data_IF_908638891397
#
_entry.id   IF_908638891397
#
_cell.length_a   1.000
_cell.length_b   1.000
_cell.length_c   1.000
_cell.angle_alpha   90.00
_cell.angle_beta   90.00
_cell.angle_gamma   90.00
#
_symmetry.space_group_name_H-M   'P 1'
#
loop_
_entity.id
_entity.type
_entity.pdbx_description
1 polymer ?
#
# COMPACT_ATOMS: atom_id res chain seq x y z
N UNK A 1 7.24 -16.86 12.22
CA UNK A 1 7.46 -16.53 13.70
C UNK A 1 6.40 -15.59 14.03
N UNK A 2 5.79 -16.02 15.22
CA UNK A 2 4.72 -15.01 16.02
C UNK A 2 5.95 -13.76 16.50
N UNK A 3 5.82 -12.98 15.93
CA UNK A 3 6.17 -11.10 16.85
C UNK A 3 6.24 -11.36 18.10
N UNK A 4 7.05 -11.29 19.40
CA UNK A 4 6.17 -10.72 20.43
C UNK A 4 6.60 -8.92 20.95
N UNK A 5 6.02 -8.88 21.28
CA UNK A 5 6.05 -7.26 21.86
C UNK A 5 6.00 -7.78 23.57
N UNK A 6 7.07 -6.71 24.21
CA UNK A 6 6.86 -6.41 25.43
C UNK A 6 6.89 -5.43 25.97
N UNK A 7 6.07 -4.79 26.96
CA UNK A 7 5.26 -3.88 27.80
C UNK A 7 5.90 -3.91 28.86
N UNK A 8 6.17 -2.89 29.51
CA UNK A 8 7.05 -2.60 30.73
C UNK A 8 6.55 -1.37 31.00
N UNK A 9 5.50 -1.84 32.19
CA UNK A 9 4.95 -0.40 32.72
C UNK A 9 4.49 -0.67 34.17
N UNK A 10 4.09 -0.09 35.53
CA UNK A 10 4.12 -0.49 36.76
C UNK A 10 2.51 0.18 36.61
N UNK A 11 1.79 0.29 35.55
CA UNK A 11 0.73 0.41 35.18
C UNK A 11 -0.18 -0.92 35.02
N UNK A 12 -0.89 -1.03 35.84
CA UNK A 12 -1.15 -3.06 35.99
C UNK A 12 -2.65 -2.49 34.31
N UNK A 13 -2.99 -1.40 34.80
CA UNK A 13 -4.30 -1.40 33.89
C UNK A 13 -4.35 -0.53 32.37
N UNK A 14 -3.00 0.14 32.60
CA UNK A 14 -2.48 0.84 31.00
C UNK A 14 -1.69 -0.45 30.19
N UNK A 15 -0.95 -1.39 31.18
CA UNK A 15 -0.41 -2.65 30.24
C UNK A 15 -1.71 -3.69 29.86
N UNK A 16 -2.31 -3.77 30.81
CA UNK A 16 -3.71 -4.82 30.12
C UNK A 16 -3.97 -4.06 28.89
N UNK A 17 -5.06 -3.26 29.15
CA UNK A 17 -5.52 -2.30 28.02
C UNK A 17 -4.79 -2.26 26.77
N UNK A 18 -3.52 -2.10 26.58
CA UNK A 18 -2.64 -1.88 25.41
C UNK A 18 -2.39 -3.32 25.30
N UNK A 19 -2.38 -4.56 26.13
CA UNK A 19 -2.35 -5.84 25.42
C UNK A 19 -3.17 -5.93 24.78
N UNK A 20 -4.41 -5.98 25.61
CA UNK A 20 -5.65 -6.92 24.89
C UNK A 20 -6.28 -6.09 23.21
N UNK A 21 -5.62 -4.40 22.80
CA UNK A 21 -6.02 -3.52 21.88
C UNK A 21 -5.02 -4.43 20.58
N UNK A 22 -3.60 -4.74 21.22
CA UNK A 22 -2.18 -5.05 20.50
C UNK A 22 -2.82 -6.45 19.70
N UNK A 23 -3.45 -7.10 20.84
CA UNK A 23 -3.62 -8.79 20.34
C UNK A 23 -5.12 -8.57 19.39
N UNK A 24 -6.25 -7.55 19.95
CA UNK A 24 -7.17 -7.73 18.66
C UNK A 24 -7.13 -7.14 17.78
N UNK A 25 -6.00 -6.18 17.76
CA UNK A 25 -6.25 -5.25 16.10
C UNK A 25 -4.65 -5.64 15.65
N UNK A 26 -3.88 -6.85 15.80
CA UNK A 26 -2.94 -6.63 15.50
C UNK A 26 -2.37 -8.09 15.84
N UNK A 27 -2.10 -9.35 15.25
CA UNK A 27 -1.49 -10.92 15.65
C UNK A 27 0.05 -10.55 15.82
N UNK A 28 -0.15 -10.34 16.45
CA UNK A 28 1.16 -10.19 17.68
C UNK A 28 0.92 -10.90 19.49
N UNK A 29 1.97 -11.64 19.81
CA UNK A 29 2.00 -12.11 21.03
C UNK A 29 2.31 -10.65 22.09
N UNK A 30 1.60 -10.63 22.98
CA UNK A 30 2.39 -9.56 24.45
C UNK A 30 2.29 -10.38 25.57
N UNK A 31 3.64 -9.61 26.05
CA UNK A 31 4.10 -10.08 27.37
C UNK A 31 4.39 -9.14 27.89
N UNK A 32 3.92 -9.06 29.19
CA UNK A 32 3.91 -7.54 30.25
C UNK A 32 4.63 -7.76 31.40
N UNK A 33 5.30 -6.77 31.65
CA UNK A 33 5.81 -6.37 32.81
C UNK A 33 5.93 -5.29 33.79
N UNK A 34 5.51 -5.81 35.02
CA UNK A 34 5.08 -4.28 36.16
C UNK A 34 6.36 -4.06 36.64
N UNK A 35 7.41 -4.22 36.68
CA UNK A 35 8.57 -3.65 37.33
C UNK A 35 9.89 -3.91 36.66
N UNK A 36 11.19 -3.72 37.06
CA UNK A 36 12.27 -4.16 36.46
C UNK A 36 12.70 -5.49 36.78
N UNK A 37 12.13 -5.92 37.96
CA UNK A 37 12.83 -7.33 37.89
C UNK A 37 12.07 -8.65 36.68
N UNK A 38 11.11 -7.86 36.65
CA UNK A 38 10.13 -9.17 36.19
C UNK A 38 9.99 -8.87 34.88
N UNK A 39 10.79 -7.36 34.40
CA UNK A 39 11.18 -7.32 32.69
C UNK A 39 12.37 -8.29 32.83
N UNK A 40 13.55 -8.37 33.74
CA UNK A 40 14.74 -9.35 33.48
C UNK A 40 14.46 -10.44 33.25
N UNK A 41 13.41 -11.13 33.92
CA UNK A 41 12.87 -12.74 33.84
C UNK A 41 12.24 -12.89 31.99
N UNK A 42 11.60 -11.61 31.83
CA UNK A 42 10.50 -11.62 30.58
C UNK A 42 11.98 -11.70 29.43
N UNK A 43 12.86 -10.81 29.55
CA UNK A 43 14.03 -10.27 28.29
C UNK A 43 14.68 -11.61 27.96
N UNK A 44 14.40 -12.86 28.29
CA UNK A 44 15.28 -13.80 27.87
C UNK A 44 14.29 -14.25 26.24
N UNK A 45 13.57 -13.87 25.80
CA UNK A 45 12.57 -13.96 24.87
C UNK A 45 13.10 -13.23 23.72
N UNK A 46 12.75 -14.03 22.43
CA UNK A 46 13.16 -12.70 21.51
C UNK A 46 11.61 -11.85 21.17
N UNK A 47 12.03 -11.00 21.23
CA UNK A 47 11.03 -9.45 21.20
C UNK A 47 11.41 -8.46 19.56
N UNK A 48 10.19 -8.43 19.28
CA UNK A 48 10.49 -7.37 17.88
C UNK A 48 9.97 -5.83 18.72
N UNK A 49 9.48 -5.53 20.01
CA UNK A 49 9.42 -4.47 20.20
C UNK A 49 9.00 -4.20 21.47
N UNK A 50 9.99 -3.36 22.53
CA UNK A 50 9.46 -3.28 23.69
C UNK A 50 8.73 -1.41 24.01
N UNK A 51 7.77 -1.46 24.26
CA UNK A 51 7.26 -0.01 25.10
C UNK A 51 7.77 0.18 26.31
N UNK A 52 8.86 0.87 27.22
CA UNK A 52 9.22 1.07 28.42
C UNK A 52 9.12 2.12 28.63
N UNK A 53 8.21 2.34 30.32
CA UNK A 53 8.15 2.85 31.23
C UNK A 53 9.18 3.65 31.16
N UNK A 54 10.11 4.94 31.63
CA UNK A 54 10.83 5.60 32.48
C UNK A 54 11.12 5.42 33.82
N UNK A 55 10.15 5.31 34.35
CA UNK A 55 10.08 5.53 35.95
C UNK A 55 9.36 4.30 36.60
N UNK A 56 9.67 2.89 36.92
CA UNK A 56 9.65 2.16 37.66
C UNK A 56 9.84 2.34 39.03
N UNK A 57 8.82 1.79 39.85
CA UNK A 57 9.12 2.05 41.45
C UNK A 57 10.61 1.37 41.70
N UNK A 58 10.93 0.06 41.07
CA UNK A 58 12.24 -0.54 40.93
C UNK A 58 13.24 -0.20 40.28
N UNK A 59 12.96 0.66 39.32
CA UNK A 59 14.03 1.65 38.48
C UNK A 59 13.55 2.93 38.01
N UNK A 60 14.32 3.44 39.25
CA UNK A 60 13.33 5.02 38.53
C UNK A 60 14.00 5.63 37.98
N UNK A 61 15.36 5.60 37.58
CA UNK A 61 16.13 6.58 37.17
C UNK A 61 16.22 6.21 35.27
N UNK A 62 15.33 5.05 34.85
CA UNK A 62 15.54 4.66 33.08
C UNK A 62 16.37 3.84 33.40
N UNK A 63 16.78 2.96 34.39
CA UNK A 63 17.80 1.96 34.59
C UNK A 63 16.97 0.34 33.43
N UNK A 64 16.20 0.49 33.43
CA UNK A 64 15.27 -0.30 32.89
C UNK A 64 15.59 -0.45 31.25
N UNK A 65 15.60 1.28 30.54
CA UNK A 65 15.56 1.25 29.18
C UNK A 65 17.26 0.98 28.89
N UNK A 66 18.52 1.09 29.94
CA UNK A 66 19.62 0.86 29.51
C UNK A 66 20.19 -0.54 29.32
N UNK A 67 19.23 -1.46 30.24
CA UNK A 67 19.02 -3.05 30.29
C UNK A 67 18.61 -3.41 28.37
N UNK A 68 17.03 -2.60 28.60
CA UNK A 68 16.78 -3.05 26.72
C UNK A 68 17.39 -2.95 26.11
N UNK A 69 18.37 -1.62 25.89
CA UNK A 69 19.15 -1.43 25.05
C UNK A 69 20.34 -2.63 24.61
N UNK A 70 21.04 -2.73 25.87
CA UNK A 70 21.81 -4.01 26.39
C UNK A 70 21.38 -5.70 25.90
N UNK A 71 20.01 -5.56 25.82
CA UNK A 71 19.88 -6.63 25.28
C UNK A 71 19.11 -6.57 23.23
N UNK A 72 19.70 -5.68 23.29
CA UNK A 72 19.62 -5.15 21.56
C UNK A 72 17.92 -5.58 20.92
N UNK A 73 16.99 -5.18 22.11
CA UNK A 73 15.36 -5.33 21.95
C UNK A 73 15.19 -3.91 21.49
N UNK A 74 14.62 -3.30 20.05
CA UNK A 74 14.14 -2.24 20.00
C UNK A 74 13.06 -1.27 20.78
N UNK A 75 13.50 -0.21 21.55
CA UNK A 75 12.43 0.41 22.50
C UNK A 75 12.14 1.61 21.79
N UNK A 76 10.95 1.70 22.02
CA UNK A 76 10.14 3.05 22.31
C UNK A 76 9.58 3.05 23.99
N UNK A 77 9.79 4.56 24.25
CA UNK A 77 10.07 4.96 26.22
C UNK A 77 8.52 5.69 25.94
N UNK A 78 8.11 5.41 26.89
CA UNK A 78 6.99 5.89 27.55
C UNK A 78 7.31 6.83 28.75
N UNK A 79 6.64 7.92 28.58
CA UNK A 79 6.77 9.12 29.43
C UNK A 79 5.75 10.01 29.71
N UNK A 80 6.06 10.56 31.27
CA UNK A 80 5.36 11.39 31.65
C UNK A 80 5.22 12.64 30.37
N UNK A 81 4.15 13.74 30.86
CA UNK A 81 3.73 15.01 29.89
C UNK A 81 4.89 15.79 29.98
N UNK A 82 5.40 16.85 29.24
CA UNK A 82 6.33 17.85 29.92
C UNK A 82 7.83 17.51 30.17
N UNK A 83 8.25 16.36 30.94
CA UNK A 83 9.73 16.07 30.80
C UNK A 83 10.76 16.32 29.48
N UNK A 84 11.37 17.49 29.05
CA UNK A 84 11.94 17.96 28.83
C UNK A 84 13.74 17.53 28.90
N UNK A 85 13.91 17.19 30.26
CA UNK A 85 14.89 16.84 30.74
C UNK A 85 15.31 15.74 30.27
N UNK A 86 14.55 14.81 30.67
CA UNK A 86 14.16 13.18 30.61
C UNK A 86 14.58 13.01 28.74
N UNK A 87 13.92 14.17 28.39
CA UNK A 87 13.71 13.66 27.13
C UNK A 87 15.46 13.88 26.72
N UNK A 88 15.80 15.35 26.48
CA UNK A 88 17.23 15.22 26.15
C UNK A 88 18.21 13.98 27.00
N UNK A 89 18.42 13.79 27.75
CA UNK A 89 19.09 12.12 28.32
C UNK A 89 18.94 11.15 27.68
N UNK A 90 18.02 10.72 27.01
CA UNK A 90 17.74 9.35 26.32
C UNK A 90 17.30 9.59 25.00
N UNK A 91 17.68 10.73 24.39
CA UNK A 91 17.77 10.69 23.04
C UNK A 91 18.68 10.65 22.18
N UNK A 92 20.23 10.74 23.14
CA UNK A 92 21.42 10.21 22.61
C UNK A 92 21.48 8.64 22.48
N UNK A 93 20.51 8.12 23.25
CA UNK A 93 20.42 6.22 23.65
C UNK A 93 20.06 6.03 21.93
N UNK A 94 20.02 4.66 22.29
CA UNK A 94 19.94 3.34 21.29
C UNK A 94 18.63 3.26 21.20
N UNK A 95 17.54 4.19 21.13
CA UNK A 95 16.25 3.91 21.11
C UNK A 95 15.43 4.48 20.01
N UNK A 96 14.11 4.07 19.68
CA UNK A 96 13.44 4.17 18.11
C UNK A 96 12.94 5.67 18.61
N UNK A 97 12.31 6.03 19.75
CA UNK A 97 10.93 6.75 19.81
C UNK A 97 10.27 7.04 21.38
N UNK A 98 9.66 7.57 21.16
CA UNK A 98 9.11 8.17 22.67
C UNK A 98 7.35 8.48 22.53
N UNK A 99 7.15 8.38 23.76
CA UNK A 99 5.29 8.44 23.73
C UNK A 99 4.99 8.85 25.33
N UNK A 100 4.16 9.97 24.71
CA UNK A 100 3.74 10.52 25.93
C UNK A 100 2.37 9.71 26.55
N UNK A 101 2.60 9.26 27.71
CA UNK A 101 1.21 8.23 28.70
C UNK A 101 -0.05 9.18 28.99
N UNK A 102 0.11 9.97 29.32
CA UNK A 102 -1.19 11.02 29.87
C UNK A 102 -1.57 11.63 28.25
N UNK A 103 -1.19 11.38 27.19
CA UNK A 103 -1.88 11.81 25.68
C UNK A 103 -2.49 10.94 25.94
N UNK A 104 -4.16 11.40 25.41
CA UNK A 104 -5.66 11.01 25.20
C UNK A 104 -5.11 9.99 23.86
N UNK A 105 -4.07 10.15 22.61
CA UNK A 105 -3.57 9.90 21.59
C UNK A 105 -2.92 8.38 22.14
N UNK A 106 -2.11 8.32 23.57
CA UNK A 106 -0.88 7.68 23.69
C UNK A 106 -1.36 5.69 22.77
N UNK A 107 -2.68 5.09 23.28
CA UNK A 107 -2.30 4.07 22.79
C UNK A 107 -2.87 4.08 21.17
N UNK A 108 -3.09 5.02 20.82
CA UNK A 108 -3.06 4.73 19.12
C UNK A 108 -1.62 5.13 18.62
N UNK A 109 -0.90 6.04 19.26
CA UNK A 109 0.50 5.73 19.15
C UNK A 109 1.37 4.75 19.11
N UNK A 110 1.16 4.01 19.97
CA UNK A 110 1.60 2.41 20.20
C UNK A 110 1.19 1.85 19.42
N UNK A 111 0.38 1.52 18.97
CA UNK A 111 -0.47 0.75 17.52
C UNK A 111 0.68 1.40 16.49
N UNK A 112 0.48 2.96 16.16
CA UNK A 112 1.16 3.22 15.19
C UNK A 112 2.09 2.58 15.02
N UNK A 113 3.11 3.03 15.41
CA UNK A 113 4.26 2.50 15.85
C UNK A 113 4.57 1.03 15.41
N UNK A 114 3.58 0.36 15.85
CA UNK A 114 4.16 -1.31 15.48
C UNK A 114 3.52 -1.20 14.23
N UNK A 115 2.35 -0.69 13.72
CA UNK A 115 2.12 -0.98 12.32
C UNK A 115 3.25 -0.59 11.63
N UNK A 116 4.04 0.86 11.59
CA UNK A 116 4.86 1.56 10.89
C UNK A 116 5.94 0.96 10.91
N UNK A 117 7.01 0.49 11.91
CA UNK A 117 8.00 -0.64 11.98
C UNK A 117 8.15 -2.00 11.23
N UNK A 118 6.70 -2.74 11.90
CA UNK A 118 6.43 -3.59 10.67
C UNK A 118 6.17 -3.68 9.38
N UNK A 119 5.90 -2.02 9.12
CA UNK A 119 6.22 -1.68 7.31
C UNK A 119 7.41 -1.59 7.35
N UNK A 120 8.44 -0.98 8.00
CA UNK A 120 9.98 -0.55 7.39
C UNK A 120 10.39 -1.95 7.35
N UNK A 121 10.11 -2.84 7.87
CA UNK A 121 10.51 -4.12 7.93
C UNK A 121 10.68 -5.30 6.94
N UNK A 122 9.64 -4.15 6.17
CA UNK A 122 9.08 -5.08 4.35
C UNK A 122 10.16 -3.87 3.15
N UNK A 123 9.99 -2.78 4.21
CA UNK A 123 10.96 -1.55 2.75
C UNK A 123 12.51 -2.04 2.73
N UNK A 124 12.62 -2.15 1.32
CA UNK A 124 13.82 -1.89 1.27
C UNK A 124 14.53 -0.10 0.51
N UNK A 125 15.57 0.45 1.21
CA UNK A 125 16.48 1.31 1.17
C UNK A 125 17.57 1.53 0.53
N UNK A 126 17.97 1.97 -0.53
CA UNK A 126 19.38 2.35 -0.97
C UNK A 126 19.48 3.79 -0.12
N UNK A 127 21.08 3.49 0.61
CA UNK A 127 21.42 4.85 1.27
C UNK A 127 22.66 5.04 0.05
N UNK A 128 22.87 6.23 -0.54
CA UNK A 128 24.08 6.67 -1.14
C UNK A 128 24.81 7.63 -0.59
N UNK A 129 26.21 7.65 -0.04
CA UNK A 129 26.79 8.32 0.52
C UNK A 129 28.56 7.94 0.94
N UNK A 130 29.09 9.16 0.16
CA UNK A 130 30.38 9.38 0.28
C UNK A 130 31.04 9.11 1.52
N UNK A 131 30.87 9.77 2.35
CA UNK A 131 31.42 10.21 3.69
C UNK A 131 31.19 8.72 4.13
N UNK A 132 32.01 7.77 4.70
CA UNK A 132 31.87 6.34 5.67
C UNK A 132 31.15 6.87 6.69
N UNK A 133 31.80 7.49 7.93
CA UNK A 133 30.90 7.98 9.19
C UNK A 133 29.67 8.41 9.10
N UNK A 134 29.61 9.64 8.28
CA UNK A 134 27.78 9.90 8.07
C UNK A 134 27.17 8.45 7.52
N UNK A 135 27.35 7.98 6.76
CA UNK A 135 26.79 6.74 6.09
C UNK A 135 26.61 5.99 7.26
N UNK A 136 27.06 5.72 8.10
CA UNK A 136 27.18 4.62 9.08
C UNK A 136 26.12 5.13 10.09
N UNK A 137 26.19 6.59 10.39
CA UNK A 137 25.33 6.72 11.66
C UNK A 137 23.78 6.67 10.96
N UNK A 138 23.34 7.33 9.94
CA UNK A 138 22.36 7.24 9.06
C UNK A 138 22.03 5.74 9.21
N UNK A 139 22.76 4.69 8.42
CA UNK A 139 22.28 3.37 8.21
C UNK A 139 22.20 2.60 9.41
N UNK A 140 22.63 3.50 10.94
CA UNK A 140 22.43 2.70 11.76
C UNK A 140 20.92 2.99 12.27
N UNK A 141 20.23 4.42 12.13
CA UNK A 141 18.94 4.91 12.01
C UNK A 141 18.62 3.95 11.47
N UNK A 142 18.36 3.87 10.51
CA UNK A 142 17.47 3.42 9.35
C UNK A 142 17.23 1.87 10.31
N UNK A 143 18.19 0.98 9.81
CA UNK A 143 18.69 -0.23 10.64
C UNK A 143 17.92 -0.53 11.86
N UNK A 144 18.05 0.20 13.06
CA UNK A 144 17.29 0.36 14.43
C UNK A 144 15.77 0.25 13.63
N UNK A 145 15.23 1.08 12.91
CA UNK A 145 13.72 1.15 12.79
C UNK A 145 13.34 0.05 11.20
N UNK A 146 14.24 -1.09 11.49
CA UNK A 146 13.99 -2.31 10.57
C UNK A 146 14.18 -2.43 9.37
N UNK A 147 14.36 -0.75 8.92
CA UNK A 147 14.39 -1.16 7.24
C UNK A 147 15.71 -2.18 6.58
N UNK A 148 15.39 -2.91 5.48
CA UNK A 148 16.30 -3.31 4.60
C UNK A 148 17.59 -2.12 3.35
N UNK A 149 18.52 -2.16 4.40
CA UNK A 149 19.48 -1.11 3.42
C UNK A 149 20.69 -1.50 2.81
N UNK A 150 20.30 -1.16 1.50
CA UNK A 150 21.86 -1.08 0.78
C UNK A 150 22.45 0.15 1.07
N UNK A 151 23.90 -0.06 1.08
CA UNK A 151 24.50 1.01 1.70
C UNK A 151 25.51 1.08 0.10
N UNK A 152 25.72 2.42 -0.44
CA UNK A 152 26.51 2.55 -1.60
C UNK A 152 27.24 3.62 -1.18
N UNK A 153 28.33 4.07 -2.07
CA UNK A 153 29.54 5.23 -2.23
C UNK A 153 29.29 6.33 -3.10
N UNK A 154 28.63 6.18 -3.71
CA UNK A 154 27.76 6.85 -4.70
C UNK A 154 26.98 6.71 -5.37
N UNK A 155 25.91 7.32 -6.62
CA UNK A 155 25.25 7.48 -7.49
C UNK A 155 25.49 6.44 -8.63
N UNK A 156 26.08 6.17 -8.83
CA UNK A 156 26.17 4.76 -9.79
C UNK A 156 25.75 3.41 -9.40
N UNK A 157 26.63 3.51 -7.63
CA UNK A 157 26.52 1.58 -7.19
C UNK A 157 25.09 1.82 -6.37
N UNK A 158 24.52 3.44 -6.25
CA UNK A 158 22.92 3.48 -6.19
C UNK A 158 21.85 3.04 -7.45
N UNK A 159 22.34 3.21 -8.72
CA UNK A 159 21.45 2.97 -9.59
C UNK A 159 21.73 1.68 -9.69
N UNK A 160 22.86 1.12 -10.11
CA UNK A 160 23.17 -0.99 -10.02
C UNK A 160 22.30 -1.76 -9.19
N UNK A 161 22.47 -1.27 -7.83
CA UNK A 161 21.18 -1.52 -6.57
C UNK A 161 20.02 -1.28 -7.06
N UNK A 162 19.60 -0.53 -7.55
CA UNK A 162 18.29 -0.08 -8.05
C UNK A 162 17.81 -1.14 -9.06
N UNK A 163 18.82 -1.07 -9.94
CA UNK A 163 18.35 -2.26 -11.29
C UNK A 163 18.29 -3.34 -11.02
N UNK A 164 19.20 -4.25 -9.90
CA UNK A 164 19.09 -5.41 -9.45
C UNK A 164 17.68 -5.71 -8.31
N UNK A 165 17.03 -4.18 -7.60
CA UNK A 165 16.23 -4.50 -6.56
C UNK A 165 15.10 -4.23 -7.05
N UNK A 166 13.78 -4.76 -7.77
CA UNK A 166 12.64 -4.13 -8.09
C UNK A 166 12.24 -4.33 -7.46
N UNK A 167 12.11 -3.92 -5.78
CA UNK A 167 11.34 -3.88 -4.73
C UNK A 167 11.86 -2.69 -3.70
N UNK A 168 12.76 -1.73 -4.11
CA UNK A 168 13.35 -1.09 -3.57
C UNK A 168 12.05 0.65 -3.39
N UNK A 169 12.22 0.71 -2.57
CA UNK A 169 11.24 2.06 -2.40
C UNK A 169 11.76 3.30 -2.02
N UNK A 170 12.72 3.22 -1.42
CA UNK A 170 13.18 4.95 -0.71
C UNK A 170 14.69 4.70 -1.47
N UNK A 171 15.25 5.77 -1.88
CA UNK A 171 16.56 6.37 -2.31
C UNK A 171 16.74 7.32 -0.72
N UNK A 172 17.89 7.28 -0.45
CA UNK A 172 18.11 8.24 0.98
C UNK A 172 19.90 8.46 0.47
N UNK A 173 20.36 9.58 -0.55
CA UNK A 173 21.42 10.02 -1.08
C UNK A 173 22.21 11.81 -0.88
N UNK A 174 23.49 11.32 -0.80
CA UNK A 174 23.92 13.10 -0.24
C UNK A 174 23.67 13.53 -1.83
N UNK A 175 23.75 14.95 -1.75
CA UNK A 175 23.56 16.08 -2.99
C UNK A 175 25.00 15.77 -3.01
N UNK A 176 26.04 16.07 -2.62
CA UNK A 176 27.73 15.59 -2.92
C UNK A 176 28.31 14.45 -2.93
N UNK A 177 28.14 13.40 -4.21
CA UNK A 177 29.04 12.41 -4.46
C UNK A 177 29.76 12.38 -5.31
N UNK A 178 30.45 11.40 -5.47
CA UNK A 178 31.89 11.61 -6.74
C UNK A 178 30.81 10.69 -7.32
N UNK A 179 31.30 11.05 -8.83
CA UNK A 179 31.02 9.78 -10.41
C UNK A 179 29.67 10.55 -10.26
N UNK A 180 28.73 10.23 -9.57
CA UNK A 180 27.14 10.91 -10.29
C UNK A 180 26.80 11.45 -8.29
N UNK A 181 26.51 12.89 -8.99
CA UNK A 181 25.59 13.50 -7.54
C UNK A 181 24.71 13.07 -7.40
N UNK A 182 24.12 13.41 -6.03
CA UNK A 182 23.07 12.78 -5.32
C UNK A 182 21.52 13.44 -6.18
N UNK A 183 21.80 15.18 -7.34
CA UNK A 183 20.72 15.48 -7.95
C UNK A 183 21.10 14.86 -9.10
N UNK A 184 22.16 14.35 -9.82
CA UNK A 184 22.11 13.45 -10.95
C UNK A 184 21.31 12.24 -10.95
N UNK A 185 21.52 11.61 -9.66
CA UNK A 185 20.92 10.53 -9.45
C UNK A 185 19.15 10.28 -9.19
N UNK A 186 18.86 11.68 -8.90
CA UNK A 186 17.43 12.10 -8.84
C UNK A 186 17.34 12.16 -10.44
N UNK A 187 17.51 13.00 -11.22
CA UNK A 187 17.30 12.86 -12.38
C UNK A 187 17.18 11.26 -13.15
N UNK A 188 18.08 10.57 -13.36
CA UNK A 188 17.63 9.83 -13.45
C UNK A 188 16.70 8.76 -13.11
N UNK A 189 16.32 8.48 -11.66
CA UNK A 189 15.15 7.99 -10.93
C UNK A 189 14.08 8.40 -11.70
N UNK A 190 13.92 9.55 -11.69
CA UNK A 190 12.33 10.33 -12.36
C UNK A 190 12.56 10.56 -13.67
N UNK A 191 13.75 9.85 -14.36
CA UNK A 191 12.89 8.81 -15.91
C UNK A 191 12.22 7.96 -16.29
N UNK A 192 12.10 7.02 -15.22
CA UNK A 192 12.07 5.87 -14.74
C UNK A 192 10.69 5.49 -13.95
N UNK A 193 10.68 6.04 -12.79
CA UNK A 193 9.69 6.36 -11.66
C UNK A 193 9.53 7.30 -10.87
N UNK A 194 7.83 7.22 -10.62
CA UNK A 194 7.41 8.65 -10.08
C UNK A 194 7.44 8.73 -8.34
N UNK A 195 7.09 9.31 -8.09
CA UNK A 195 7.59 10.28 -6.39
C UNK A 195 7.31 9.19 -5.63
N UNK A 196 5.89 8.69 -6.04
CA UNK A 196 5.61 8.06 -5.17
C UNK A 196 5.79 6.24 -5.20
N UNK A 197 5.85 6.07 -6.84
CA UNK A 197 6.75 4.93 -6.47
C UNK A 197 8.19 4.03 -5.97
N UNK A 198 8.61 5.26 -5.92
CA UNK A 198 10.15 5.21 -5.70
C UNK A 198 10.55 6.75 -5.05
N UNK A 199 10.53 6.71 -3.74
CA UNK A 199 11.06 7.95 -2.87
C UNK A 199 12.17 8.07 -2.71
N UNK A 200 12.68 9.79 -3.16
CA UNK A 200 14.02 10.09 -3.15
C UNK A 200 13.85 11.01 -2.06
N UNK A 201 15.47 11.14 -0.95
CA UNK A 201 15.44 12.24 -0.42
C UNK A 201 17.04 12.50 -0.26
N UNK A 202 17.18 13.54 -0.49
CA UNK A 202 18.55 14.04 -0.53
C UNK A 202 18.83 14.97 0.57
N UNK A 203 20.21 14.54 0.78
CA UNK A 203 20.75 14.70 2.03
C UNK A 203 21.97 16.07 1.87
N UNK A 204 21.98 17.71 2.04
CA UNK A 204 22.87 18.58 1.74
C UNK A 204 23.10 19.76 2.53
N UNK A 205 23.91 20.62 2.20
CA UNK A 205 24.44 21.95 3.21
C UNK A 205 22.80 23.08 2.42
N UNK A 206 22.73 23.96 3.76
CA UNK A 206 21.83 24.68 2.93
C UNK A 206 21.82 25.62 1.79
N UNK A 207 20.81 25.56 1.32
CA UNK A 207 21.11 26.02 -0.19
C UNK A 207 19.66 26.20 -1.03
N UNK A 208 19.28 27.21 -0.87
CA UNK A 208 17.98 27.65 -1.29
C UNK A 208 17.80 27.35 -3.27
N UNK A 209 18.32 27.56 -3.39
CA UNK A 209 18.63 27.22 -5.19
C UNK A 209 19.10 25.64 -5.79
N UNK A 210 19.79 25.10 -4.37
CA UNK A 210 19.58 23.87 -5.15
C UNK A 210 18.45 22.73 -4.47
N UNK A 211 17.90 23.42 -3.14
CA UNK A 211 16.76 22.87 -2.71
C UNK A 211 15.42 23.18 -3.28
N UNK A 212 15.20 24.50 -3.93
CA UNK A 212 14.07 24.53 -5.11
C UNK A 212 14.41 24.02 -6.28
N UNK A 213 15.70 23.44 -6.92
CA UNK A 213 15.73 23.07 -8.03
C UNK A 213 14.89 21.26 -7.97
N UNK A 214 15.48 20.96 -7.08
CA UNK A 214 15.34 19.43 -6.31
C UNK A 214 14.09 19.10 -6.21
N UNK A 215 13.03 20.41 -5.34
CA UNK A 215 11.57 19.85 -5.52
C UNK A 215 11.26 20.05 -6.97
N UNK A 216 11.70 20.76 -7.60
CA UNK A 216 11.14 20.68 -9.35
C UNK A 216 11.61 19.60 -9.91
N UNK A 217 12.24 18.87 -9.98
CA UNK A 217 13.05 17.61 -10.40
C UNK A 217 12.23 16.10 -9.30
N UNK A 218 11.15 16.27 -9.08
CA UNK A 218 10.51 15.69 -7.82
C UNK A 218 11.20 15.15 -6.88
N UNK A 219 11.92 15.10 -5.67
CA UNK A 219 12.66 15.15 -4.94
C UNK A 219 11.80 14.85 -3.76
N UNK A 220 10.94 13.88 -3.14
CA UNK A 220 10.19 13.77 -1.76
C UNK A 220 10.57 14.54 -0.90
N UNK A 221 12.02 14.72 -0.30
CA UNK A 221 12.41 15.67 0.78
C UNK A 221 13.91 16.02 0.59
N UNK A 222 14.22 17.70 1.36
CA UNK A 222 15.30 17.99 0.99
C UNK A 222 16.22 17.99 2.64
N UNK A 223 16.74 17.61 2.93
CA UNK A 223 17.15 17.50 4.40
C UNK A 223 18.62 18.43 4.94
N UNK A 224 18.43 18.96 5.25
CA UNK A 224 19.85 20.00 6.11
C UNK A 224 20.77 19.48 6.84
N UNK A 225 22.28 19.49 6.53
CA UNK A 225 23.08 18.85 7.44
C UNK A 225 23.62 20.01 8.22
N UNK A 226 23.93 19.41 9.89
CA UNK A 226 23.43 18.47 10.39
C UNK A 226 21.97 18.10 10.64
N UNK A 227 22.13 16.71 10.34
CA UNK A 227 20.75 15.96 10.94
C UNK A 227 20.53 16.05 12.20
N UNK A 228 19.62 16.17 12.81
CA UNK A 228 19.32 15.53 14.13
C UNK A 228 18.03 14.52 14.16
N UNK A 229 18.41 13.60 14.77
CA UNK A 229 17.84 11.68 14.35
C UNK A 229 16.55 12.35 14.75
N UNK A 230 15.61 13.01 15.21
CA UNK A 230 14.69 13.25 15.34
C UNK A 230 13.84 14.24 14.38
N UNK A 231 14.50 14.96 13.80
CA UNK A 231 14.12 15.67 12.84
C UNK A 231 13.83 14.46 11.15
N UNK A 232 14.94 13.87 11.26
CA UNK A 232 15.64 13.00 9.63
C UNK A 232 14.19 11.81 10.30
N UNK A 233 13.68 11.65 11.20
CA UNK A 233 12.43 10.31 11.53
C UNK A 233 11.54 11.02 11.07
N UNK A 234 10.91 12.43 11.55
CA UNK A 234 9.98 12.75 11.33
C UNK A 234 9.23 13.25 9.85
N UNK A 235 10.75 13.54 9.29
CA UNK A 235 10.45 13.52 7.24
C UNK A 235 10.77 12.56 7.00
N UNK A 236 11.37 11.22 7.41
CA UNK A 236 11.22 9.84 7.18
C UNK A 236 9.75 9.67 6.97
N UNK A 237 9.38 9.32 7.93
CA UNK A 237 7.98 9.09 8.09
C UNK A 237 6.60 9.55 7.49
N UNK A 238 7.21 10.96 7.43
CA UNK A 238 6.35 11.88 6.09
C UNK A 238 6.06 11.56 4.64
N UNK A 239 7.49 11.34 4.31
CA UNK A 239 7.86 11.22 2.58
C UNK A 239 7.18 9.65 2.53
N UNK A 240 7.03 8.70 3.52
CA UNK A 240 6.88 7.31 3.30
C UNK A 240 5.48 7.17 3.01
N UNK A 241 4.42 7.99 4.35
CA UNK A 241 3.03 8.34 4.82
C UNK A 241 2.40 8.85 3.63
N UNK A 242 3.22 10.54 3.08
CA UNK A 242 3.05 10.62 1.69
C UNK A 242 2.97 9.78 0.52
N UNK A 243 3.78 8.97 0.18
CA UNK A 243 4.23 8.19 -1.12
C UNK A 243 2.94 6.89 -0.97
N UNK A 244 2.36 6.63 0.48
CA UNK A 244 1.54 5.50 0.68
C UNK A 244 0.10 6.31 0.16
N UNK A 245 -0.22 6.98 0.59
CA UNK A 245 -1.38 8.15 0.22
C UNK A 245 -1.45 8.61 -0.88
N UNK A 246 -0.48 8.56 -1.36
CA UNK A 246 -0.72 9.25 -3.14
C UNK A 246 -1.06 7.76 -3.99
N UNK A 247 -0.61 6.89 -3.64
CA UNK A 247 -0.46 5.56 -4.12
C UNK A 247 -1.63 5.14 -3.84
N UNK A 248 -1.82 5.13 -2.65
CA UNK A 248 -3.83 5.03 -2.13
C UNK A 248 -4.83 5.79 -2.74
N UNK A 249 -4.84 7.44 -3.04
CA UNK A 249 -5.36 7.48 -4.28
C UNK A 249 -5.73 7.49 -5.82
N UNK A 250 -4.00 6.97 -5.91
CA UNK A 250 -3.94 6.58 -7.53
C UNK A 250 -4.53 5.42 -8.00
N UNK A 251 -4.12 4.71 -6.98
CA UNK A 251 -5.37 3.57 -7.40
C UNK A 251 -6.67 3.58 -7.16
N UNK A 252 -7.62 4.59 -6.30
CA UNK A 252 -8.72 4.93 -6.59
C UNK A 252 -9.05 6.12 -7.31
N UNK A 253 -8.40 6.73 -8.10
CA UNK A 253 -8.48 7.23 -9.57
C UNK A 253 -8.66 6.32 -10.89
N UNK A 254 -8.52 5.12 -10.62
CA UNK A 254 -8.18 4.45 -11.65
C UNK A 254 -9.57 2.96 -11.35
N UNK A 255 -10.19 3.00 -10.27
CA UNK A 255 -11.12 2.06 -9.92
C UNK A 255 -12.18 2.76 -10.02
N UNK A 256 -13.48 2.00 -10.04
CA UNK A 256 -14.71 2.53 -10.22
C UNK A 256 -15.09 1.97 -8.20
N UNK A 257 -15.70 3.45 -7.97
CA UNK A 257 -15.80 2.90 -6.34
C UNK A 257 -16.99 1.84 -6.27
N UNK A 258 -18.25 1.46 -6.92
CA UNK A 258 -18.81 0.49 -6.23
C UNK A 258 -18.43 -0.94 -6.40
N UNK A 259 -17.95 -1.17 -7.87
CA UNK A 259 -17.48 -2.40 -8.91
C UNK A 259 -16.27 -2.47 -8.26
N UNK A 260 -15.24 -1.97 -8.00
CA UNK A 260 -13.99 -2.43 -7.75
C UNK A 260 -12.50 -2.72 -9.18
N UNK A 261 -13.72 -2.83 -10.37
CA UNK A 261 -12.80 -2.58 -11.61
C UNK A 261 -12.46 -1.38 -12.02
N UNK A 262 -11.78 -1.46 -13.01
CA UNK A 262 -11.51 -0.11 -13.54
C UNK A 262 -12.29 0.41 -13.91
N UNK A 263 -12.30 1.72 -13.57
CA UNK A 263 -13.28 3.18 -14.10
C UNK A 263 -13.55 3.37 -15.72
N UNK A 264 -14.62 3.93 -15.96
CA UNK A 264 -14.17 3.92 -17.46
C UNK A 264 -12.82 5.03 -17.60
N UNK A 265 -12.23 6.02 -17.27
CA UNK A 265 -11.22 6.28 -18.12
C UNK A 265 -9.73 5.32 -18.05
N UNK A 266 -10.01 5.06 -17.13
CA UNK A 266 -8.57 3.90 -16.86
C UNK A 266 -9.06 2.27 -17.30
N UNK A 267 -10.09 1.77 -17.98
CA UNK A 267 -10.70 1.10 -18.54
C UNK A 267 -10.30 1.51 -20.19
N UNK A 268 -10.36 2.44 -20.74
CA UNK A 268 -10.33 3.25 -22.05
C UNK A 268 -8.92 3.24 -22.69
N UNK A 269 -8.35 3.92 -21.37
CA UNK A 269 -6.91 3.94 -21.24
C UNK A 269 -5.95 2.58 -22.33
N UNK A 270 -6.50 1.74 -21.04
CA UNK A 270 -5.92 0.36 -21.53
C UNK A 270 -5.98 -0.47 -22.42
N UNK A 271 -7.92 0.20 -23.19
CA UNK A 271 -7.79 -0.71 -24.87
C UNK A 271 -7.16 0.19 -25.36
N UNK A 272 -6.98 1.32 -25.32
CA UNK A 272 -6.22 1.69 -26.18
C UNK A 272 -5.02 1.47 -26.30
N UNK A 273 -4.22 1.48 -24.76
CA UNK A 273 -3.29 0.91 -25.03
C UNK A 273 -2.71 -0.44 -25.65
N UNK A 274 -3.80 -1.30 -25.39
CA UNK A 274 -3.74 -3.03 -25.87
C UNK A 274 -4.38 -2.69 -27.56
N UNK A 275 -4.99 -2.14 -28.07
CA UNK A 275 -5.23 -1.32 -29.56
C UNK A 275 -3.75 -1.07 -30.25
N UNK A 276 -2.84 -0.29 -29.58
CA UNK A 276 -1.76 0.18 -29.99
C UNK A 276 -0.58 -0.75 -30.21
N UNK A 277 -0.93 -1.87 -29.10
CA UNK A 277 0.34 -3.16 -29.09
C UNK A 277 -0.23 -4.13 -30.22
N UNK A 278 -1.41 -4.27 -30.65
CA UNK A 278 -1.98 -4.83 -31.45
C UNK A 278 -1.91 -4.57 -33.00
N UNK A 279 -1.72 -3.66 -33.25
CA UNK A 279 -2.09 -2.52 -34.69
C UNK A 279 -0.78 -3.28 -35.83
N UNK A 280 -0.66 -4.09 -35.30
CA UNK A 280 0.67 -4.07 -36.51
C UNK A 280 0.81 -5.78 -36.30
N UNK A 281 -0.15 -6.81 -35.17
CA UNK A 281 0.18 -8.17 -35.12
C UNK A 281 -1.20 -8.72 -35.56
N UNK A 282 -1.49 -9.72 -36.14
CA UNK A 282 -2.94 -10.30 -36.37
C UNK A 282 -3.47 -11.21 -35.12
N UNK A 283 -3.70 -10.01 -34.18
CA UNK A 283 -4.80 -10.66 -32.89
C UNK A 283 -6.02 -10.65 -32.77
N UNK A 284 -6.78 -12.09 -32.41
CA UNK A 284 -8.02 -11.42 -32.54
C UNK A 284 -8.08 -11.32 -31.06
N UNK A 285 -9.39 -10.32 -30.45
CA UNK A 285 -9.95 -10.57 -29.18
C UNK A 285 -11.42 -10.64 -29.08
N UNK A 286 -11.96 -10.55 -28.02
CA UNK A 286 -13.71 -10.58 -27.55
C UNK A 286 -13.30 -9.55 -26.60
N UNK A 287 -14.51 -8.81 -27.03
CA UNK A 287 -15.04 -7.57 -26.39
C UNK A 287 -16.58 -7.79 -25.76
N UNK A 288 -17.10 -7.14 -24.77
CA UNK A 288 -18.39 -7.41 -24.44
C UNK A 288 -18.92 -6.24 -23.34
N UNK A 289 -19.98 -6.55 -23.75
CA UNK A 289 -20.77 -5.42 -22.59
C UNK A 289 -21.44 -6.71 -21.39
N UNK A 290 -21.44 -6.68 -20.43
CA UNK A 290 -22.27 -7.36 -19.08
C UNK A 290 -23.32 -6.20 -18.53
N UNK A 291 -24.70 -6.45 -18.65
CA UNK A 291 -25.47 -5.63 -17.69
C UNK A 291 -26.53 -6.67 -16.95
N UNK A 292 -26.16 -6.43 -15.58
CA UNK A 292 -27.53 -6.65 -14.55
C UNK A 292 -29.03 -6.55 -14.93
N UNK A 293 -29.70 -7.60 -14.90
CA UNK A 293 -30.94 -7.75 -15.08
C UNK A 293 -31.57 -7.60 -14.22
N UNK A 294 -33.07 -6.07 -14.08
CA UNK A 294 -33.28 -5.72 -13.31
C UNK A 294 -32.85 -4.94 -12.47
N UNK A 295 -31.37 -4.89 -12.28
CA UNK A 295 -30.79 -3.61 -11.41
C UNK A 295 -31.90 -2.97 -10.74
N UNK A 296 -32.83 -2.18 -11.50
CA UNK A 296 -33.71 -0.81 -10.98
C UNK A 296 -34.18 -1.54 -9.43
N UNK A 297 -35.17 -2.81 -10.10
CA UNK A 297 -36.03 -3.49 -9.51
C UNK A 297 -35.43 -3.69 -8.51
N UNK A 298 -34.15 -4.66 -8.20
CA UNK A 298 -33.71 -4.73 -6.70
C UNK A 298 -33.54 -3.39 -5.66
N UNK A 299 -32.86 -2.77 -6.40
CA UNK A 299 -32.69 -1.08 -5.77
C UNK A 299 -34.28 -0.76 -4.87
N UNK A 300 -35.17 -0.77 -6.17
CA UNK A 300 -36.56 0.01 -5.56
C UNK A 300 -37.21 -1.67 -4.23
N UNK A 301 -36.77 -2.11 -4.17
CA UNK A 301 -37.20 -3.66 -3.54
C UNK A 301 -36.49 -3.26 -1.63
N UNK A 302 -35.25 -3.79 -2.39
CA UNK A 302 -34.36 -4.29 -1.28
C UNK A 302 -32.94 -3.04 -0.96
N UNK A 303 -33.21 -1.56 -1.64
CA UNK A 303 -32.26 -0.82 -1.83
C UNK A 303 -31.46 -1.06 -2.56
N UNK A 304 -30.31 0.79 -2.46
CA UNK A 304 -29.68 1.01 -3.18
C UNK A 304 -28.21 0.13 -2.59
N UNK A 305 -27.96 -0.17 -1.50
CA UNK A 305 -26.84 -0.76 -0.91
C UNK A 305 -26.65 -2.39 -1.41
N UNK A 306 -28.12 -3.31 -1.68
CA UNK A 306 -28.10 -4.08 -2.14
C UNK A 306 -27.60 -4.42 -3.18
N UNK A 307 -28.33 -3.46 -4.10
CA UNK A 307 -28.14 -3.55 -5.76
C UNK A 307 -26.50 -3.40 -5.71
N UNK A 308 -25.22 -2.40 -5.13
CA UNK A 308 -24.19 -1.86 -4.96
C UNK A 308 -23.42 -3.45 -4.96
N UNK A 309 -23.85 -4.14 -3.89
CA UNK A 309 -23.47 -5.53 -3.48
C UNK A 309 -23.81 -6.51 -4.62
N UNK A 310 -24.80 -6.34 -5.13
CA UNK A 310 -24.60 -6.76 -6.27
C UNK A 310 -23.87 -6.91 -7.29
N UNK A 311 -23.69 -5.27 -7.33
CA UNK A 311 -22.66 -5.39 -8.61
C UNK A 311 -21.16 -5.51 -8.54
N UNK A 312 -20.76 -5.73 -6.89
CA UNK A 312 -19.56 -5.65 -6.40
C UNK A 312 -19.68 -7.55 -6.76
N UNK A 313 -20.05 -8.22 -6.64
CA UNK A 313 -20.46 -9.66 -7.10
C UNK A 313 -20.23 -9.76 -8.77
N UNK A 314 -20.92 -9.63 -8.93
CA UNK A 314 -21.11 -9.60 -10.89
C UNK A 314 -19.51 -9.11 -11.23
N UNK A 315 -18.96 -8.09 -10.56
CA UNK A 315 -17.62 -7.48 -10.98
C UNK A 315 -16.81 -8.72 -10.55
N UNK A 316 -16.68 -9.16 -9.46
CA UNK A 316 -15.81 -10.53 -8.87
C UNK A 316 -15.78 -11.81 -9.64
N UNK A 317 -17.31 -11.82 -10.21
CA UNK A 317 -17.48 -13.67 -11.11
C UNK A 317 -16.69 -12.87 -12.17
N UNK A 318 -16.43 -11.97 -12.54
CA UNK A 318 -15.77 -11.29 -14.12
C UNK A 318 -13.84 -11.46 -13.75
N UNK A 319 -13.96 -11.06 -12.88
CA UNK A 319 -12.43 -10.59 -12.17
C UNK A 319 -11.84 -12.48 -12.35
N UNK A 320 -12.66 -13.48 -12.04
CA UNK A 320 -12.34 -14.88 -11.33
C UNK A 320 -12.25 -15.72 -12.67
N UNK A 321 -13.06 -15.28 -13.49
CA UNK A 321 -13.12 -15.54 -15.20
C UNK A 321 -12.17 -15.26 -15.91
N UNK A 322 -11.52 -14.04 -15.74
CA UNK A 322 -10.54 -13.43 -16.62
C UNK A 322 -8.77 -13.57 -16.09
N UNK A 323 -8.41 -13.37 -16.99
CA UNK A 323 -6.57 -12.92 -16.73
C UNK A 323 -6.04 -11.69 -15.90
N UNK A 324 -4.82 -11.89 -15.49
CA UNK A 324 -4.38 -10.60 -14.88
C UNK A 324 -4.12 -9.64 -16.33
N UNK A 325 -3.75 -10.46 -17.55
CA UNK A 325 -3.65 -9.37 -18.77
C UNK A 325 -5.15 -8.95 -19.50
N UNK A 326 -6.31 -9.63 -19.25
CA UNK A 326 -7.43 -8.52 -19.92
C UNK A 326 -7.94 -7.50 -19.21
N UNK A 327 -8.83 -7.00 -19.67
CA UNK A 327 -9.47 -5.21 -19.33
C UNK A 327 -11.01 -5.68 -18.73
N UNK A 328 -11.34 -5.48 -17.53
CA UNK A 328 -12.81 -5.76 -17.13
C UNK A 328 -12.79 -3.76 -16.32
N UNK A 329 -13.71 -3.07 -16.69
CA UNK A 329 -13.97 -2.10 -16.25
C UNK A 329 -15.12 -1.43 -16.15
N UNK A 330 -15.43 -0.36 -15.35
CA UNK A 330 -17.19 -0.36 -15.30
C UNK A 330 -17.71 1.03 -16.45
N UNK A 331 -17.99 0.34 -17.57
CA UNK A 331 -18.48 1.71 -18.68
C UNK A 331 -19.34 2.31 -18.56
N UNK A 332 -20.36 2.19 -17.73
CA UNK A 332 -21.35 3.36 -17.53
C UNK A 332 -22.60 2.99 -15.89
N UNK A 333 -22.64 3.33 -15.86
CA UNK A 333 -23.56 3.45 -14.53
C UNK A 333 -24.47 2.01 -14.14
N UNK A 334 -24.75 1.16 -15.46
CA UNK A 334 -25.41 -0.03 -15.88
C UNK A 334 -24.69 -1.47 -16.48
N UNK A 335 -23.17 -1.01 -16.79
CA UNK A 335 -22.62 -2.06 -17.56
C UNK A 335 -21.21 -2.06 -17.45
N UNK A 336 -21.01 -3.53 -17.36
CA UNK A 336 -19.44 -3.79 -17.45
C UNK A 336 -19.00 -4.06 -18.34
N UNK A 337 -17.40 -3.46 -19.23
CA UNK A 337 -17.28 -4.17 -19.99
C UNK A 337 -16.07 -4.72 -19.71
N UNK A 338 -15.68 -5.86 -20.89
CA UNK A 338 -14.83 -7.33 -20.27
C UNK A 338 -14.18 -7.34 -22.05
N UNK A 339 -13.15 -7.16 -21.77
CA UNK A 339 -12.08 -7.17 -23.24
C UNK A 339 -11.12 -8.39 -22.76
N UNK A 340 -10.78 -9.62 -23.27
CA UNK A 340 -10.52 -10.81 -23.56
C UNK A 340 -9.11 -10.65 -24.87
N UNK A 341 -7.92 -10.63 -24.11
CA UNK A 341 -6.74 -10.44 -24.61
C UNK A 341 -6.80 -11.59 -25.76
N UNK A 342 -6.35 -11.69 -27.19
CA UNK A 342 -5.57 -12.92 -28.01
C UNK A 342 -6.57 -14.05 -26.83
N UNK A 343 -7.20 -14.41 -28.24
CA UNK A 343 -8.43 -15.51 -27.68
C UNK A 343 -9.39 -15.68 -28.56
N UNK A 344 -9.37 -17.38 -28.92
CA UNK A 344 -10.28 -17.18 -30.54
C UNK A 344 -11.62 -17.25 -29.70
N UNK A 345 -12.65 -17.02 -30.48
CA UNK A 345 -13.93 -16.60 -30.66
C UNK A 345 -15.09 -18.30 -28.99
N UNK A 346 -14.14 -19.41 -29.82
CA UNK A 346 -15.06 -20.38 -28.96
C UNK A 346 -14.73 -20.17 -27.81
N UNK A 347 -13.11 -20.01 -27.27
CA UNK A 347 -13.10 -19.91 -25.77
C UNK A 347 -13.27 -18.47 -25.18
N UNK A 348 -14.04 -17.55 -25.80
CA UNK A 348 -14.38 -16.43 -25.40
C UNK A 348 -15.98 -16.71 -24.81
N UNK A 349 -16.32 -17.66 -25.68
CA UNK A 349 -17.85 -17.69 -25.57
C UNK A 349 -17.85 -18.48 -24.36
N UNK A 350 -16.95 -19.54 -24.23
CA UNK A 350 -17.24 -20.78 -22.39
C UNK A 350 -16.80 -19.93 -21.30
N UNK A 351 -15.79 -18.61 -21.60
CA UNK A 351 -15.62 -17.69 -20.38
C UNK A 351 -16.83 -17.02 -20.05
N UNK A 352 -17.82 -16.34 -21.16
CA UNK A 352 -18.69 -15.60 -21.23
C UNK A 352 -19.80 -16.25 -20.48
N UNK A 353 -20.03 -17.79 -20.83
CA UNK A 353 -21.00 -18.79 -20.59
C UNK A 353 -20.73 -19.17 -19.01
N UNK A 354 -19.71 -18.69 -18.45
CA UNK A 354 -19.62 -19.33 -17.24
C UNK A 354 -19.84 -17.94 -16.57
N UNK A 355 -19.05 -17.04 -16.34
CA UNK A 355 -19.10 -15.27 -16.12
C UNK A 355 -20.46 -15.91 -15.58
N UNK A 356 -21.35 -15.88 -16.84
CA UNK A 356 -22.83 -15.95 -16.62
C UNK A 356 -23.39 -17.02 -15.53
N UNK A 357 -23.31 -18.14 -15.74
CA UNK A 357 -23.91 -19.16 -14.82
C UNK A 357 -23.43 -19.11 -13.12
N UNK A 358 -22.34 -18.16 -12.93
CA UNK A 358 -21.70 -18.44 -11.75
C UNK A 358 -22.44 -16.74 -11.27
N UNK A 359 -22.82 -15.86 -11.98
CA UNK A 359 -23.71 -15.10 -11.45
C UNK A 359 -24.77 -14.92 -11.19
N UNK A 360 -25.62 -16.25 -11.95
CA UNK A 360 -26.45 -17.17 -11.47
C UNK A 360 -27.04 -17.91 -10.49
N UNK A 361 -25.94 -18.20 -10.09
CA UNK A 361 -25.66 -18.78 -8.58
C UNK A 361 -25.36 -17.72 -7.31
N UNK A 362 -25.26 -17.03 -7.71
CA UNK A 362 -24.43 -15.98 -6.84
C UNK A 362 -26.18 -15.12 -6.14
N UNK A 363 -25.48 -15.43 -4.68
CA UNK A 363 -26.76 -14.42 -3.77
C UNK A 363 -26.86 -13.53 -3.39
N UNK A 364 -26.93 -12.37 -3.00
CA UNK A 364 -26.62 -11.52 -1.69
C UNK A 364 -28.16 -12.04 -0.28
N UNK A 365 -27.08 -12.06 0.86
CA UNK A 365 -28.31 -12.15 2.00
C UNK A 365 -29.06 -11.04 2.73
N UNK A 366 -30.18 -10.79 1.99
CA UNK A 366 -30.82 -9.77 3.11
C UNK A 366 -31.67 -10.46 3.48
N UNK A 367 -31.98 -9.88 4.76
CA UNK A 367 -32.80 -10.10 6.08
C UNK A 367 -32.79 -11.62 6.47
N UNK A 368 -31.77 -12.09 6.71
CA UNK A 368 -32.18 -13.95 6.31
C UNK A 368 -32.82 -14.59 5.28
N UNK A 369 -32.91 -13.76 4.20
CA UNK A 369 -33.39 -14.34 3.07
C UNK A 369 -32.58 -14.08 1.78
N UNK A 370 -32.31 -15.41 0.88
CA UNK A 370 -31.49 -14.97 -0.48
C UNK A 370 -31.91 -14.40 -1.92
N UNK A 371 -31.23 -13.13 -2.01
CA UNK A 371 -31.91 -12.65 -3.16
C UNK A 371 -30.91 -13.26 -4.36
N UNK A 372 -31.51 -13.69 -5.60
CA UNK A 372 -30.70 -14.12 -6.61
C UNK A 372 -31.08 -13.23 -7.62
N UNK A 373 -30.25 -12.90 -8.79
CA UNK A 373 -30.12 -12.49 -9.99
C UNK A 373 -29.33 -12.63 -11.08
N UNK A 374 -29.67 -12.38 -12.33
CA UNK A 374 -29.24 -12.65 -13.23
C UNK A 374 -28.36 -11.92 -14.22
N UNK A 375 -27.46 -11.90 -15.37
CA UNK A 375 -27.25 -10.76 -16.13
C UNK A 375 -27.35 -11.26 -17.81
N UNK A 376 -27.21 -10.42 -18.64
CA UNK A 376 -26.95 -10.46 -20.13
C UNK A 376 -25.61 -10.01 -20.44
N UNK A 377 -25.62 -10.45 -21.55
CA UNK A 377 -24.11 -10.23 -22.40
C UNK A 377 -23.88 -10.21 -23.51
N UNK A 378 -23.96 -9.07 -23.96
CA UNK A 378 -23.64 -8.69 -25.40
C UNK A 378 -22.03 -8.65 -25.97
N UNK A 379 -21.60 -9.75 -26.94
CA UNK A 379 -20.35 -10.37 -27.41
C UNK A 379 -20.09 -10.01 -28.88
N UNK A 380 -18.83 -9.02 -28.67
CA UNK A 380 -18.51 -9.18 -30.50
C UNK A 380 -17.10 -9.32 -30.39
N UNK A 381 -16.72 -9.73 -31.67
CA UNK A 381 -15.15 -10.08 -31.82
C UNK A 381 -14.73 -9.15 -32.21
N UNK A 382 -13.52 -8.59 -31.97
CA UNK A 382 -12.53 -8.03 -32.81
C UNK A 382 -11.74 -8.27 -33.18
N UNK A 383 -11.06 -7.83 -34.45
CA UNK A 383 -9.60 -7.88 -34.77
C UNK A 383 -8.30 -6.64 -34.70
N UNK A 384 -7.02 -6.82 -35.37
CA UNK A 384 -6.34 -5.37 -35.49
C UNK A 384 -7.16 -4.40 -35.98
N UNK A 385 -6.93 -3.30 -36.33
CA UNK A 385 -7.70 -2.21 -36.81
C UNK A 385 -8.89 -1.75 -36.04
N UNK A 386 -10.25 -2.75 -35.47
CA UNK A 386 -11.05 -2.20 -35.27
C UNK A 386 -10.89 -0.90 -34.00
N UNK A 387 -12.16 -0.10 -33.93
CA UNK A 387 -12.24 0.98 -32.93
C UNK A 387 -13.32 0.77 -32.27
N UNK A 388 -12.91 1.33 -30.75
CA UNK A 388 -13.48 0.91 -29.38
C UNK A 388 -15.19 1.57 -29.68
N UNK A 389 -15.59 2.66 -30.45
CA UNK A 389 -16.39 3.52 -30.44
C UNK A 389 -17.51 2.09 -31.12
N UNK A 390 -17.06 1.03 -32.44
CA UNK A 390 -17.76 0.92 -33.27
C UNK A 390 -18.15 -0.40 -32.83
N UNK A 391 -17.09 -1.06 -31.73
CA UNK A 391 -17.41 -2.16 -31.22
C UNK A 391 -18.18 -1.84 -29.83
N UNK A 392 -18.20 -1.02 -28.92
CA UNK A 392 -19.43 -0.47 -27.88
C UNK A 392 -20.52 -0.45 -28.51
N UNK A 393 -20.53 0.02 -29.79
CA UNK A 393 -22.51 0.33 -30.32
C UNK A 393 -22.83 -1.00 -31.03
N UNK A 394 -22.00 -1.62 -31.07
CA UNK A 394 -22.24 -3.28 -31.47
C UNK A 394 -22.64 -4.14 -30.31
N UNK A 395 -21.77 -4.10 -29.46
CA UNK A 395 -21.96 -4.83 -28.07
C UNK A 395 -23.05 -3.99 -27.76
N UNK A 396 -23.77 -3.28 -27.32
CA UNK A 396 -25.13 -2.66 -26.77
C UNK A 396 -25.91 -3.39 -27.59
N UNK A 397 -25.73 -3.43 -28.94
CA UNK A 397 -27.30 -3.98 -29.66
C UNK A 397 -27.35 -5.35 -29.61
N UNK A 398 -26.00 -6.15 -29.77
CA UNK A 398 -26.58 -7.31 -29.29
C UNK A 398 -26.61 -7.36 -27.28
N UNK A 399 -26.19 -6.92 -26.83
CA UNK A 399 -26.44 -6.91 -25.64
C UNK A 399 -28.17 -6.70 -25.38
N UNK A 400 -28.97 -5.53 -25.78
CA UNK A 400 -30.29 -5.41 -25.94
C UNK A 400 -31.03 -6.45 -26.16
N UNK A 401 -30.62 -7.33 -27.36
CA UNK A 401 -31.22 -8.48 -27.90
C UNK A 401 -31.24 -9.39 -26.94
N UNK A 402 -29.90 -9.58 -26.36
CA UNK A 402 -29.86 -10.83 -25.24
C UNK A 402 -30.76 -10.42 -24.19
N UNK A 403 -31.36 -9.01 -24.04
CA UNK A 403 -32.11 -8.41 -23.33
C UNK A 403 -33.83 -9.00 -23.36
N UNK A 404 -33.88 -8.45 -24.99
CA UNK A 404 -35.51 -8.57 -25.62
C UNK A 404 -35.16 -10.17 -25.63
N UNK A 405 -34.83 -11.06 -25.85
CA UNK A 405 -34.92 -12.15 -25.96
C UNK A 405 -35.02 -13.02 -24.51
N UNK A 406 -35.50 -12.55 -23.69
CA UNK A 406 -35.73 -13.20 -21.93
C UNK A 406 -34.98 -13.09 -21.21
N UNK A 407 -33.65 -12.31 -21.55
CA UNK A 407 -32.15 -12.05 -20.50
C UNK A 407 -31.99 -13.27 -19.45
N UNK A 408 -30.65 -13.49 -19.16
CA UNK A 408 -29.92 -14.84 -18.53
C UNK A 408 -29.11 -15.04 -19.92
N UNK A 409 -28.75 -14.15 -20.46
CA UNK A 409 -28.17 -15.02 -21.77
C UNK A 409 -26.61 -14.22 -22.35
N UNK A 410 -26.00 -15.05 -23.07
CA UNK A 410 -24.72 -14.67 -24.15
C UNK A 410 -25.25 -14.45 -25.46
N UNK A 411 -25.53 -12.95 -26.15
CA UNK A 411 -25.58 -13.77 -27.12
C UNK A 411 -24.41 -12.94 -28.23
N UNK A 412 -23.98 -13.19 -29.19
CA UNK A 412 -22.65 -12.97 -30.27
C UNK A 412 -23.60 -12.38 -31.09
N UNK A 413 -22.51 -11.16 -31.81
CA UNK A 413 -22.53 -10.81 -33.42
C UNK A 413 -22.72 -11.64 -34.29
N UNK A 414 -23.34 -12.00 -35.06
CA UNK A 414 -23.24 -12.91 -36.30
C UNK A 414 -22.04 -12.35 -37.56
#
# INVERSE_FOLDING_TARGET
MNKKILIIDDNKMLGKLLAKKIQMTLDYEVDIAFGFAEAKELMNNDYFLAFVDLCLPDAPNGEVVDYVIEKKIPAIILTASGDKATKEKFMDKDILDYIFKESETCIDEIISSIIKLNQYAKTKVILAMSKLPERNEIKKILTQRQFNVLAAAHGEEAMSYLNDNNDVKLIIADVNMPVISGFELLTQVREHFSDDELGVILLGDHNDSFEANSFKNGVNEYLFKPLSKESFNCRLDRCLSYMDDKKFLSTYNVLDPVSGVKNYNALIDGIDDYFNEIATKDEEFAFAFLDIDNLQMINDEYGREVGDEVIKICANEIVNETKGRDLVGRYSAEKICILLKNISQERAIKIFSRIRVNIKKAGVLVNLDEVFFTASIGVVFGKSGDKIDSLADKASKILSQAKDNGKDRVEVCS
#
